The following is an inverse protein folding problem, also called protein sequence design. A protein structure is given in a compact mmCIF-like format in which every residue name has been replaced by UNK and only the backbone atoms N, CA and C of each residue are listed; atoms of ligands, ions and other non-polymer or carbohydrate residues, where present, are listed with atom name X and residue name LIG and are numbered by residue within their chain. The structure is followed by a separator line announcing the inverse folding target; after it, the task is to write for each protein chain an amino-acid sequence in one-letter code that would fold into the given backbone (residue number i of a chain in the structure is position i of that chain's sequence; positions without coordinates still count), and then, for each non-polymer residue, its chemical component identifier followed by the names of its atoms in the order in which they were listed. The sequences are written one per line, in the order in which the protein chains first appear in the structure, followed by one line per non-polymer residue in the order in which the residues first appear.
data_IF_338040001306
#
_entry.id   IF_338040001306
#
_cell.length_a   1.000
_cell.length_b   1.000
_cell.length_c   1.000
_cell.angle_alpha   90.00
_cell.angle_beta   90.00
_cell.angle_gamma   90.00
#
_symmetry.space_group_name_H-M   'P 1'
#
loop_
_entity.id
_entity.type
_entity.pdbx_description
1 polymer ?
#
# COMPACT_ATOMS: atom_id res chain seq x y z
N UNK A 1 22.91 -14.46 27.00
CA UNK A 1 22.44 -12.94 26.53
C UNK A 1 21.84 -12.75 25.13
N UNK A 2 23.36 -13.20 24.19
CA UNK A 2 23.22 -12.91 22.88
C UNK A 2 21.61 -13.56 22.10
N UNK A 3 21.68 -15.13 22.69
CA UNK A 3 20.93 -16.10 21.32
C UNK A 3 19.59 -15.57 22.09
N UNK A 4 18.95 -14.94 22.93
CA UNK A 4 17.73 -14.52 23.76
C UNK A 4 17.13 -13.35 22.07
N UNK A 5 18.14 -12.54 22.47
CA UNK A 5 18.14 -11.18 21.65
C UNK A 5 17.84 -11.40 20.26
N UNK A 6 18.62 -12.74 19.56
CA UNK A 6 18.59 -13.13 18.13
C UNK A 6 17.37 -13.54 18.21
N UNK A 7 17.10 -14.98 18.79
CA UNK A 7 15.47 -15.36 18.67
C UNK A 7 14.18 -14.24 19.13
N UNK A 8 14.35 -13.46 19.86
CA UNK A 8 13.73 -12.36 19.96
C UNK A 8 13.23 -11.34 18.84
N UNK A 9 14.44 -11.15 17.94
CA UNK A 9 14.64 -10.33 16.65
C UNK A 9 13.88 -11.01 15.84
N UNK A 10 13.87 -12.53 15.47
CA UNK A 10 13.49 -13.11 14.67
C UNK A 10 12.15 -13.12 14.96
N UNK A 11 11.44 -13.43 16.12
CA UNK A 11 10.20 -13.79 16.73
C UNK A 11 9.31 -12.45 16.11
N UNK A 12 9.75 -11.28 16.35
CA UNK A 12 9.34 -9.69 15.91
C UNK A 12 9.59 -9.72 14.47
N UNK A 13 10.31 -10.15 13.92
CA UNK A 13 10.06 -10.05 12.39
C UNK A 13 9.14 -10.74 11.54
N UNK A 14 9.15 -12.48 12.05
CA UNK A 14 8.04 -13.40 11.59
C UNK A 14 6.91 -13.47 12.24
N UNK A 15 6.41 -13.31 13.28
CA UNK A 15 5.17 -13.39 13.76
C UNK A 15 4.57 -11.92 14.54
N UNK A 16 2.97 -11.64 14.43
CA UNK A 16 2.29 -12.66 13.94
C UNK A 16 1.92 -12.89 12.53
N UNK A 17 2.17 -11.59 11.79
CA UNK A 17 2.85 -11.03 10.50
C UNK A 17 4.14 -10.80 10.33
N UNK A 18 4.73 -11.71 9.07
CA UNK A 18 6.16 -11.10 9.08
C UNK A 18 6.27 -9.95 7.90
N UNK A 19 7.22 -9.11 8.62
CA UNK A 19 7.53 -7.84 7.59
C UNK A 19 7.61 -6.89 8.17
N UNK A 20 8.29 -6.00 7.80
CA UNK A 20 8.23 -4.39 8.54
C UNK A 20 7.72 -3.55 8.37
N UNK A 21 6.94 -3.62 6.96
CA UNK A 21 5.80 -2.51 5.73
C UNK A 21 5.12 -3.21 5.38
N UNK A 22 4.04 -2.33 5.25
CA UNK A 22 2.53 -2.78 4.62
C UNK A 22 1.71 -1.68 4.04
N UNK A 23 1.35 -1.97 3.15
CA UNK A 23 0.71 -0.67 1.75
C UNK A 23 -0.97 -1.08 1.54
N UNK A 24 -1.65 -0.48 2.16
CA UNK A 24 -2.99 -0.75 2.02
C UNK A 24 -3.61 0.41 1.22
N UNK A 25 -4.60 -0.24 0.84
CA UNK A 25 -5.63 0.52 -0.30
C UNK A 25 -6.19 1.86 0.55
N UNK A 26 -6.46 3.04 -0.34
CA UNK A 26 -6.69 4.05 0.55
C UNK A 26 -8.52 3.96 0.24
N UNK A 27 -8.79 3.77 -0.69
CA UNK A 27 -9.93 3.40 -1.43
C UNK A 27 -10.49 2.39 -1.56
N UNK A 28 -11.81 1.89 -1.54
CA UNK A 28 -12.51 0.55 -1.88
C UNK A 28 -11.97 -0.27 -2.63
N UNK A 29 -12.16 -1.50 -3.00
CA UNK A 29 -11.56 -2.41 -3.74
C UNK A 29 -12.43 -3.69 -3.45
N UNK A 30 -13.78 -3.57 -3.13
CA UNK A 30 -14.40 -5.07 -2.31
C UNK A 30 -15.61 -5.58 -3.67
N UNK A 31 -15.68 -4.47 -4.55
CA UNK A 31 -16.76 -4.40 -6.05
C UNK A 31 -16.03 -4.51 -7.16
N UNK A 32 -17.00 -5.42 -7.97
CA UNK A 32 -16.45 -5.41 -9.48
C UNK A 32 -16.56 -3.58 -9.87
N UNK A 33 -17.15 -2.92 -9.55
CA UNK A 33 -17.32 -1.71 -9.75
C UNK A 33 -16.32 -0.67 -9.23
N UNK A 34 -15.67 -1.02 -7.89
CA UNK A 34 -14.59 -0.55 -7.86
C UNK A 34 -12.94 -0.72 -7.82
N UNK A 35 -12.94 -1.81 -8.44
CA UNK A 35 -12.03 -2.74 -9.40
C UNK A 35 -11.65 -1.36 -10.92
N UNK A 36 -13.14 -1.37 -11.20
CA UNK A 36 -13.28 -1.22 -12.45
C UNK A 36 -13.05 0.40 -12.58
N UNK A 37 -12.95 1.04 -11.30
CA UNK A 37 -12.48 2.79 -11.24
C UNK A 37 -10.99 2.09 -10.59
N UNK A 38 -10.68 1.38 -10.04
CA UNK A 38 -9.34 1.69 -10.21
C UNK A 38 -7.95 1.18 -10.97
N UNK A 39 -8.40 0.74 -11.62
CA UNK A 39 -7.79 -0.08 -13.03
C UNK A 39 -8.33 0.42 -14.07
N UNK A 40 -7.77 0.25 -15.33
CA UNK A 40 -8.03 0.63 -16.94
C UNK A 40 -9.30 -0.03 -16.98
N UNK A 41 -10.69 0.61 -17.35
CA UNK A 41 -10.16 1.63 -18.12
C UNK A 41 -10.46 3.34 -17.27
N UNK A 42 -11.13 2.96 -15.95
CA UNK A 42 -11.45 3.80 -15.09
C UNK A 42 -10.57 5.00 -14.46
N UNK A 43 -9.36 4.46 -14.35
CA UNK A 43 -7.80 5.22 -13.59
C UNK A 43 -8.02 6.05 -15.14
N UNK A 44 -8.00 5.86 -16.72
CA UNK A 44 -7.50 6.74 -17.57
C UNK A 44 -8.16 7.97 -17.07
N UNK A 45 -9.63 8.35 -16.46
CA UNK A 45 -10.14 9.55 -16.00
C UNK A 45 -9.90 10.42 -15.23
N UNK A 46 -9.22 9.44 -14.10
CA UNK A 46 -8.15 10.28 -12.74
C UNK A 46 -6.30 10.63 -13.47
N UNK A 47 -6.56 10.40 -14.70
CA UNK A 47 -5.24 10.76 -15.28
C UNK A 47 -5.45 11.42 -16.93
N UNK A 48 -6.07 12.13 -16.78
CA UNK A 48 -6.39 12.95 -18.02
C UNK A 48 -4.97 13.48 -18.47
N UNK A 49 -5.16 13.44 -20.17
CA UNK A 49 -3.33 13.21 -20.45
C UNK A 49 -2.92 15.21 -20.54
N UNK A 50 -3.30 15.46 -19.87
CA UNK A 50 -2.23 16.73 -19.46
C UNK A 50 -2.18 17.73 -17.87
N UNK A 51 -0.76 16.70 -17.68
CA UNK A 51 -0.07 18.20 -16.55
C UNK A 51 -0.97 19.19 -15.80
N UNK A 52 -1.65 18.83 -15.12
CA UNK A 52 -2.03 19.62 -14.03
C UNK A 52 -2.57 19.49 -12.66
N UNK A 53 -1.58 20.39 -11.88
CA UNK A 53 -0.91 20.28 -10.36
C UNK A 53 -0.18 19.76 -9.38
N UNK A 54 0.89 19.53 -9.64
CA UNK A 54 1.49 19.05 -8.68
C UNK A 54 0.87 19.52 -6.87
N UNK A 55 0.71 18.42 -6.29
CA UNK A 55 0.17 18.52 -4.86
C UNK A 55 1.21 19.06 -3.88
N UNK A 56 0.77 19.97 -3.50
CA UNK A 56 1.69 20.28 -2.01
C UNK A 56 3.14 21.61 -2.58
N UNK A 57 2.56 22.65 -2.56
CA UNK A 57 3.76 23.70 -1.90
C UNK A 57 3.63 23.97 -0.79
N UNK A 58 4.40 23.83 0.31
CA UNK A 58 4.88 24.24 1.34
C UNK A 58 5.22 25.81 1.09
#
# INVERSE_FOLDING_TARGET
MDEQLKQSALDFHEFPVPGKIQVVPTKPLATQRDLALAYSPGVSSALPGDRKRPAGRL
#
